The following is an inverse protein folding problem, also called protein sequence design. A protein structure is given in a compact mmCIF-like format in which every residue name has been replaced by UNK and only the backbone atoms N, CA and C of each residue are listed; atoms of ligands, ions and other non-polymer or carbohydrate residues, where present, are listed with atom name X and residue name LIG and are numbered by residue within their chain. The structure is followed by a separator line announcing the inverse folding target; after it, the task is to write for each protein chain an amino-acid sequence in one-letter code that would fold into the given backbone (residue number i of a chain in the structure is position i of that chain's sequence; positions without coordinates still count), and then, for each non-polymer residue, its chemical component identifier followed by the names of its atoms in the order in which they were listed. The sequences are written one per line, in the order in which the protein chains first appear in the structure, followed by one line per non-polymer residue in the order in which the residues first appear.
data_IF_631586370070
#
_entry.id   IF_631586370070
#
_cell.length_a   1.000
_cell.length_b   1.000
_cell.length_c   1.000
_cell.angle_alpha   90.00
_cell.angle_beta   90.00
_cell.angle_gamma   90.00
#
_symmetry.space_group_name_H-M   'P 1'
#
loop_
_entity.id
_entity.type
_entity.pdbx_description
1 polymer ?
#
# COMPACT_ATOMS: atom_id res chain seq x y z
N UNK A 1 9.85 -23.36 -5.90
CA UNK A 1 11.06 -24.83 -4.81
C UNK A 1 11.77 -24.96 -5.87
N UNK A 2 13.61 -24.84 -5.39
CA UNK A 2 14.48 -24.76 -6.46
C UNK A 2 15.06 -26.33 -6.19
N UNK A 3 15.12 -26.40 -7.92
CA UNK A 3 15.01 -28.00 -8.50
C UNK A 3 16.73 -28.01 -7.89
N UNK A 4 17.26 -29.61 -7.34
CA UNK A 4 18.04 -29.53 -7.20
C UNK A 4 19.14 -31.23 -8.19
N UNK A 5 19.94 -31.42 -8.84
CA UNK A 5 20.51 -32.62 -9.56
C UNK A 5 21.43 -32.86 -8.63
N UNK A 6 21.12 -34.08 -8.60
CA UNK A 6 22.92 -34.94 -8.69
C UNK A 6 23.02 -36.22 -9.15
N UNK A 7 23.94 -36.84 -9.02
CA UNK A 7 24.34 -37.66 -10.28
C UNK A 7 25.21 -39.00 -9.37
N UNK A 8 24.43 -39.99 -9.01
CA UNK A 8 25.01 -41.20 -7.90
C UNK A 8 26.09 -42.14 -8.73
N UNK A 9 27.16 -41.78 -8.61
CA UNK A 9 27.81 -42.54 -8.79
C UNK A 9 29.55 -43.36 -8.06
N UNK A 10 29.99 -44.02 -8.28
CA UNK A 10 30.62 -45.08 -7.53
C UNK A 10 31.97 -44.21 -7.57
N UNK A 11 33.25 -45.13 -6.86
CA UNK A 11 33.92 -44.12 -6.85
C UNK A 11 35.33 -44.27 -7.54
N UNK A 12 35.10 -45.04 -9.30
CA UNK A 12 35.61 -44.91 -10.53
C UNK A 12 34.68 -44.14 -11.06
N UNK A 13 34.09 -43.23 -10.44
CA UNK A 13 32.90 -42.39 -11.58
C UNK A 13 31.85 -43.19 -12.93
N UNK A 14 31.56 -44.45 -12.57
CA UNK A 14 30.51 -44.77 -13.30
C UNK A 14 29.22 -44.37 -12.22
N UNK A 15 28.14 -44.53 -13.04
CA UNK A 15 26.93 -44.08 -12.82
C UNK A 15 26.26 -44.76 -12.08
N UNK A 16 25.60 -44.74 -11.30
CA UNK A 16 24.43 -46.01 -10.28
C UNK A 16 23.35 -45.76 -10.68
N UNK A 17 22.64 -46.54 -11.63
CA UNK A 17 21.38 -46.66 -11.54
C UNK A 17 20.44 -47.05 -10.59
N UNK A 18 19.20 -45.98 -10.30
CA UNK A 18 18.39 -46.94 -9.43
C UNK A 18 19.04 -46.87 -8.03
N UNK A 19 19.89 -46.25 -7.67
CA UNK A 19 20.56 -45.93 -6.20
C UNK A 19 19.07 -45.27 -5.38
N UNK A 20 18.90 -45.37 -4.32
CA UNK A 20 17.50 -45.23 -3.57
C UNK A 20 17.79 -43.82 -2.39
N UNK A 21 17.71 -42.61 -2.87
CA UNK A 21 17.95 -41.36 -2.17
C UNK A 21 16.69 -41.35 -1.12
N UNK A 22 17.04 -40.65 0.06
CA UNK A 22 16.34 -40.34 0.91
C UNK A 22 16.49 -38.68 1.27
N UNK A 23 15.49 -37.71 2.09
CA UNK A 23 15.71 -36.54 2.31
C UNK A 23 14.86 -36.85 3.80
N UNK A 24 16.19 -36.43 4.67
CA UNK A 24 15.46 -36.20 6.06
C UNK A 24 15.66 -34.54 6.94
N UNK A 25 14.61 -34.42 7.57
CA UNK A 25 14.85 -32.92 8.12
C UNK A 25 16.08 -33.11 9.16
N UNK A 26 17.09 -31.98 9.07
CA UNK A 26 18.34 -31.86 9.80
C UNK A 26 18.37 -32.81 10.94
N UNK A 27 19.68 -33.70 10.99
CA UNK A 27 19.88 -34.08 12.43
C UNK A 27 18.98 -35.04 12.55
N UNK A 28 18.35 -35.47 12.00
CA UNK A 28 17.31 -36.67 12.28
C UNK A 28 17.10 -37.95 11.48
N UNK A 29 15.85 -38.98 11.61
CA UNK A 29 15.64 -39.85 10.65
C UNK A 29 14.04 -39.76 10.19
N UNK A 30 13.61 -38.59 10.51
CA UNK A 30 12.54 -38.01 9.88
C UNK A 30 12.33 -37.59 8.58
N UNK A 31 11.72 -38.11 7.67
CA UNK A 31 11.59 -38.08 6.20
C UNK A 31 11.18 -36.90 5.70
N UNK A 32 11.63 -35.99 5.16
CA UNK A 32 11.01 -34.45 4.46
C UNK A 32 9.95 -34.90 3.92
N UNK A 33 8.67 -33.65 4.05
CA UNK A 33 7.62 -33.88 2.96
C UNK A 33 7.25 -32.52 2.38
N UNK A 34 6.37 -32.89 0.97
CA UNK A 34 6.51 -31.87 0.11
C UNK A 34 7.46 -31.95 -0.56
N UNK A 35 8.05 -32.77 -1.22
CA UNK A 35 9.04 -33.31 -2.26
C UNK A 35 8.49 -32.58 -3.89
N UNK A 36 8.78 -32.40 -4.63
CA UNK A 36 8.33 -32.15 -5.86
C UNK A 36 9.47 -32.77 -7.09
N UNK A 37 8.60 -33.38 -8.01
CA UNK A 37 9.56 -33.56 -9.13
C UNK A 37 9.76 -32.06 -10.36
N UNK A 38 10.40 -32.70 -11.33
CA UNK A 38 11.31 -31.40 -12.39
C UNK A 38 9.62 -30.69 -13.34
N UNK A 39 8.70 -31.24 -12.86
CA UNK A 39 7.23 -31.20 -13.69
C UNK A 39 5.86 -30.49 -12.56
N UNK A 40 7.04 -30.00 -11.38
CA UNK A 40 6.27 -30.13 -10.23
C UNK A 40 4.86 -31.08 -9.62
N UNK A 41 5.11 -32.09 -9.69
CA UNK A 41 4.00 -32.98 -9.33
C UNK A 41 4.65 -33.67 -7.73
N UNK A 42 3.86 -34.20 -7.36
CA UNK A 42 4.36 -34.76 -5.71
C UNK A 42 5.65 -36.00 -5.96
N UNK A 43 6.42 -35.60 -5.04
CA UNK A 43 7.59 -37.06 -5.35
C UNK A 43 7.67 -37.74 -4.15
N UNK A 44 7.41 -39.17 -4.08
CA UNK A 44 7.78 -39.40 -2.99
C UNK A 44 8.83 -39.69 -2.75
N UNK A 45 8.85 -39.59 -1.13
CA UNK A 45 10.00 -39.58 -0.39
C UNK A 45 10.53 -40.77 0.58
N UNK A 46 10.94 -42.34 0.31
CA UNK A 46 12.36 -42.10 -0.59
C UNK A 46 12.01 -42.37 -1.91
N UNK A 47 12.80 -42.04 -2.94
CA UNK A 47 12.76 -41.79 -4.37
C UNK A 47 14.14 -42.81 -5.12
N UNK A 48 14.07 -43.05 -6.55
CA UNK A 48 15.16 -43.87 -6.65
C UNK A 48 15.71 -43.22 -7.95
N UNK A 49 17.14 -42.70 -8.72
CA UNK A 49 17.80 -42.21 -9.39
C UNK A 49 17.46 -43.02 -10.54
N UNK A 50 17.41 -42.61 -11.98
CA UNK A 50 17.13 -42.94 -13.13
C UNK A 50 17.95 -43.63 -13.31
N UNK A 51 17.56 -44.13 -14.58
CA UNK A 51 18.96 -45.04 -15.88
C UNK A 51 19.67 -44.24 -15.56
N UNK A 52 20.49 -42.66 -16.12
CA UNK A 52 21.24 -42.37 -15.72
C UNK A 52 21.77 -41.72 -14.47
N UNK A 53 21.46 -42.75 -13.70
CA UNK A 53 21.50 -42.36 -12.54
C UNK A 53 21.38 -40.78 -11.95
N UNK A 54 20.73 -39.64 -12.47
CA UNK A 54 20.26 -38.71 -12.08
C UNK A 54 18.78 -39.00 -10.86
N UNK A 55 19.43 -38.22 -9.73
CA UNK A 55 18.87 -37.80 -8.43
C UNK A 55 18.03 -36.59 -8.58
N UNK A 56 16.76 -36.21 -8.97
CA UNK A 56 16.29 -34.68 -9.11
C UNK A 56 15.01 -34.63 -8.56
N UNK A 57 15.01 -33.86 -7.79
CA UNK A 57 14.14 -33.16 -6.76
C UNK A 57 13.96 -31.80 -6.19
N UNK A 58 12.97 -31.18 -6.05
CA UNK A 58 12.56 -30.39 -5.12
C UNK A 58 12.24 -30.24 -3.76
N UNK A 59 12.51 -29.04 -2.68
CA UNK A 59 11.59 -29.24 -1.49
C UNK A 59 11.55 -27.63 -1.04
N UNK A 60 10.98 -27.72 -0.31
CA UNK A 60 10.50 -26.37 0.35
C UNK A 60 11.88 -25.68 1.07
N UNK A 61 11.72 -24.87 1.20
CA UNK A 61 13.10 -23.55 1.55
C UNK A 61 13.57 -23.94 3.32
N UNK A 62 14.76 -24.58 3.47
CA UNK A 62 14.86 -25.40 4.34
C UNK A 62 16.79 -26.04 4.38
N UNK A 63 16.96 -26.76 5.22
CA UNK A 63 18.33 -27.41 5.38
C UNK A 63 17.81 -29.08 5.45
N UNK A 64 18.24 -29.52 5.22
CA UNK A 64 18.10 -31.00 5.42
C UNK A 64 18.91 -32.31 5.01
N UNK A 65 19.03 -33.08 5.24
CA UNK A 65 20.52 -34.27 5.10
C UNK A 65 19.54 -35.10 4.38
N UNK A 66 20.33 -35.31 3.12
CA UNK A 66 20.42 -36.22 1.98
C UNK A 66 21.41 -37.07 2.09
N UNK A 67 20.83 -38.68 1.84
CA UNK A 67 21.27 -40.00 1.99
C UNK A 67 20.99 -40.39 1.09
N UNK A 68 22.07 -41.12 0.00
CA UNK A 68 22.29 -42.19 -1.12
C UNK A 68 22.67 -43.30 -1.13
N UNK A 69 22.01 -44.46 -1.00
CA UNK A 69 22.60 -45.54 -0.62
C UNK A 69 21.91 -46.65 -2.06
N UNK A 70 23.04 -47.50 -2.14
CA UNK A 70 23.02 -48.80 -2.95
C UNK A 70 23.13 -49.73 -1.88
N UNK A 71 22.95 -50.88 -2.43
CA UNK A 71 23.33 -52.45 -1.68
C UNK A 71 24.64 -52.27 -0.95
N UNK A 72 24.83 -52.22 0.36
CA UNK A 72 25.90 -52.27 1.14
C UNK A 72 27.12 -51.14 1.33
N UNK A 73 26.20 -49.32 0.71
CA UNK A 73 26.73 -48.46 0.90
C UNK A 73 25.76 -47.13 1.01
N UNK A 74 26.33 -46.45 2.04
CA UNK A 74 25.01 -45.30 2.18
C UNK A 74 26.17 -43.90 2.28
N UNK A 75 25.80 -42.73 1.58
CA UNK A 75 26.10 -41.42 1.95
C UNK A 75 25.07 -40.67 2.23
N UNK A 76 25.27 -39.60 3.62
CA UNK A 76 24.33 -38.30 3.26
C UNK A 76 25.60 -37.05 3.22
N UNK A 77 24.92 -36.12 2.78
CA UNK A 77 25.07 -34.91 2.50
C UNK A 77 24.33 -34.23 3.50
N UNK A 78 24.78 -32.82 3.98
CA UNK A 78 23.99 -31.79 4.59
C UNK A 78 23.93 -30.75 3.15
N UNK A 79 22.93 -30.73 3.02
CA UNK A 79 22.20 -29.37 1.69
C UNK A 79 21.18 -28.51 2.19
N UNK A 80 21.07 -27.70 0.97
CA UNK A 80 20.32 -26.37 1.29
C UNK A 80 19.05 -26.01 0.37
N UNK A 81 18.15 -26.31 0.30
CA UNK A 81 17.16 -25.73 -0.90
C UNK A 81 16.36 -24.55 -0.75
N UNK A 82 16.67 -23.79 -1.65
CA UNK A 82 16.39 -21.72 -1.55
C UNK A 82 15.61 -21.89 -3.03
N UNK A 83 14.60 -21.25 -2.50
CA UNK A 83 13.81 -20.62 -3.60
C UNK A 83 13.79 -18.98 -3.19
N UNK A 84 14.82 -18.56 -4.35
CA UNK A 84 15.13 -17.24 -4.43
C UNK A 84 13.99 -16.43 -4.24
N UNK A 85 12.80 -16.81 -5.22
CA UNK A 85 12.07 -15.68 -6.10
C UNK A 85 10.96 -15.90 -5.33
N UNK A 86 10.46 -16.95 -4.01
CA UNK A 86 9.79 -16.99 -3.03
C UNK A 86 10.18 -16.11 -2.22
N UNK A 87 11.61 -16.23 -1.42
CA UNK A 87 11.86 -15.28 -0.33
C UNK A 87 11.42 -14.05 -0.35
N UNK A 88 12.26 -13.46 -2.18
CA UNK A 88 11.46 -12.36 -2.43
C UNK A 88 10.49 -12.09 -2.26
N UNK A 89 9.48 -12.40 -3.05
CA UNK A 89 7.84 -12.37 -2.65
C UNK A 89 7.74 -12.04 -1.40
N UNK A 90 8.12 -13.18 -0.90
CA UNK A 90 7.64 -12.84 0.70
C UNK A 90 8.25 -11.75 1.36
N UNK A 91 9.08 -11.28 0.98
CA UNK A 91 10.07 -9.82 1.24
C UNK A 91 9.47 -8.54 0.92
N UNK A 92 8.63 -8.92 0.10
CA UNK A 92 8.07 -8.02 -1.10
C UNK A 92 7.14 -7.44 -0.69
N UNK A 93 6.39 -8.56 -0.30
CA UNK A 93 5.10 -8.67 0.69
C UNK A 93 4.84 -8.36 2.03
N UNK A 94 5.70 -8.65 2.69
CA UNK A 94 6.18 -8.08 4.31
C UNK A 94 6.50 -6.62 4.14
N UNK A 95 7.14 -5.53 2.99
CA UNK A 95 7.52 -4.53 3.11
C UNK A 95 6.76 -3.58 2.42
N UNK A 96 5.19 -4.09 1.92
CA UNK A 96 4.31 -3.98 1.12
C UNK A 96 3.43 -3.45 2.39
N UNK A 97 3.31 -4.40 3.31
CA UNK A 97 2.10 -4.69 4.77
C UNK A 97 2.94 -3.49 6.18
N UNK A 98 4.25 -3.34 5.48
CA UNK A 98 4.86 -2.18 6.41
C UNK A 98 4.39 -0.78 6.00
N UNK A 99 4.67 -0.93 4.96
CA UNK A 99 4.49 0.90 4.13
C UNK A 99 3.49 0.73 4.69
N UNK A 100 2.02 -0.03 4.37
CA UNK A 100 0.75 0.37 4.54
C UNK A 100 0.64 0.91 5.77
N UNK A 101 0.84 0.08 7.05
CA UNK A 101 1.17 0.55 8.86
C UNK A 101 1.65 1.77 8.57
N UNK A 102 2.59 2.08 7.93
CA UNK A 102 2.92 3.99 8.01
C UNK A 102 2.74 4.63 7.50
N UNK A 103 1.37 4.49 6.63
CA UNK A 103 0.88 5.44 5.64
C UNK A 103 -0.55 5.25 7.03
N UNK A 104 -0.94 4.45 7.35
CA UNK A 104 -2.28 4.53 8.33
C UNK A 104 -1.69 5.29 10.09
N UNK A 105 -0.81 5.17 10.14
CA UNK A 105 0.05 6.00 11.57
C UNK A 105 0.11 7.56 10.84
N UNK A 106 0.96 7.85 10.02
CA UNK A 106 0.60 9.00 9.68
C UNK A 106 -0.56 9.60 8.97
N UNK A 107 -1.27 9.16 8.47
CA UNK A 107 -2.90 9.08 8.44
C UNK A 107 -3.42 9.22 9.94
N UNK A 108 -3.07 9.01 10.93
CA UNK A 108 -4.08 8.97 12.17
C UNK A 108 -3.56 10.07 12.61
N UNK A 109 -1.99 10.15 12.66
CA UNK A 109 -1.23 11.01 13.01
C UNK A 109 -1.73 12.40 13.10
N UNK A 110 -1.68 12.82 11.57
CA UNK A 110 -2.42 13.82 10.50
C UNK A 110 -4.04 14.43 11.05
N UNK A 111 -4.78 13.25 11.28
CA UNK A 111 -6.41 13.15 11.55
C UNK A 111 -6.29 14.04 12.70
N UNK A 112 -5.04 13.19 14.13
CA UNK A 112 -5.12 13.77 15.32
C UNK A 112 -4.58 15.54 15.53
N UNK A 113 -4.02 15.53 14.81
CA UNK A 113 -3.85 17.47 14.52
C UNK A 113 -5.03 17.94 13.82
N UNK A 114 -6.26 17.51 13.35
CA UNK A 114 -7.64 18.24 12.93
C UNK A 114 -8.19 18.22 14.23
N UNK A 115 -7.81 19.44 14.90
CA UNK A 115 -8.54 20.10 16.15
C UNK A 115 -10.42 20.45 16.31
N UNK A 116 -10.65 20.82 14.95
CA UNK A 116 -12.08 21.31 14.87
C UNK A 116 -12.39 21.04 12.94
N UNK A 117 -13.30 21.20 13.16
CA UNK A 117 -14.30 20.94 11.86
C UNK A 117 -15.68 21.99 12.16
N UNK A 118 -15.80 22.78 11.14
CA UNK A 118 -16.52 24.10 11.05
C UNK A 118 -17.28 24.14 9.76
N UNK A 119 -18.52 24.58 10.28
CA UNK A 119 -19.93 24.59 9.18
C UNK A 119 -19.55 25.25 8.02
N UNK A 120 -19.12 26.31 8.07
CA UNK A 120 -18.66 28.02 7.60
C UNK A 120 -17.28 28.21 7.57
N UNK A 121 -16.90 29.35 7.09
CA UNK A 121 -15.89 30.10 7.07
C UNK A 121 -15.63 31.32 8.27
N UNK A 122 -17.12 31.41 8.23
CA UNK A 122 -17.54 32.39 9.27
C UNK A 122 -17.31 32.09 10.95
N UNK A 123 -17.74 30.57 10.89
CA UNK A 123 -17.95 29.80 12.40
C UNK A 123 -16.31 29.59 12.72
N UNK A 124 -15.54 29.29 11.62
CA UNK A 124 -14.33 29.47 11.97
C UNK A 124 -13.48 30.52 12.12
N UNK A 125 -13.47 31.39 11.70
CA UNK A 125 -13.34 33.20 12.12
C UNK A 125 -14.01 33.35 13.54
N UNK A 126 -14.80 32.70 13.89
CA UNK A 126 -15.31 33.33 14.96
C UNK A 126 -14.62 32.65 16.13
N UNK A 127 -14.47 31.58 15.60
CA UNK A 127 -13.80 30.45 17.06
C UNK A 127 -11.72 30.68 16.63
N UNK A 128 -11.50 31.47 16.06
CA UNK A 128 -10.17 31.67 15.44
C UNK A 128 -8.99 31.83 16.75
N UNK A 129 -10.05 32.40 17.76
CA UNK A 129 -9.26 33.63 19.09
C UNK A 129 -8.94 32.20 19.70
N UNK A 130 -9.66 31.44 19.91
CA UNK A 130 -9.49 30.10 20.96
C UNK A 130 -8.87 29.24 20.51
N UNK A 131 -8.24 29.21 18.76
CA UNK A 131 -7.24 27.90 18.99
C UNK A 131 -5.77 28.28 18.82
N UNK A 132 -5.28 27.46 19.28
CA UNK A 132 -3.60 27.40 18.77
C UNK A 132 -2.92 27.97 17.93
N UNK A 133 -1.69 28.59 17.75
CA UNK A 133 -0.91 29.18 15.92
C UNK A 133 -0.47 27.57 15.78
N UNK A 134 -0.73 27.21 14.68
CA UNK A 134 -0.35 26.33 13.71
C UNK A 134 -1.04 25.15 13.34
N UNK A 135 -3.19 25.41 14.22
CA UNK A 135 -3.78 24.42 14.25
C UNK A 135 -4.42 24.34 12.71
N UNK A 136 -4.70 23.12 12.22
CA UNK A 136 -4.91 22.87 11.53
C UNK A 136 -6.31 22.84 11.32
N UNK A 137 -7.54 23.82 10.44
CA UNK A 137 -9.12 23.46 10.96
C UNK A 137 -9.69 23.21 9.23
N UNK A 138 -10.42 22.07 9.35
CA UNK A 138 -11.10 22.60 8.23
C UNK A 138 -12.97 22.90 7.53
N UNK A 139 -13.11 24.02 7.01
CA UNK A 139 -14.03 24.21 6.68
C UNK A 139 -14.98 23.41 5.60
N UNK A 140 -16.35 23.20 5.99
CA UNK A 140 -17.26 22.34 4.89
C UNK A 140 -17.71 22.94 3.99
N UNK A 141 -18.39 24.13 4.65
CA UNK A 141 -18.93 25.11 3.20
C UNK A 141 -18.71 26.50 3.42
N UNK A 142 -17.13 26.20 2.77
CA UNK A 142 -16.44 28.20 2.59
C UNK A 142 -16.85 28.89 1.97
N UNK A 143 -17.78 29.68 2.61
CA UNK A 143 -18.60 30.92 1.69
C UNK A 143 -17.69 31.22 0.85
N UNK A 144 -16.60 31.75 1.13
CA UNK A 144 -15.20 32.68 0.51
C UNK A 144 -14.87 31.51 -0.52
N UNK A 145 -14.94 30.39 -0.52
CA UNK A 145 -14.52 29.35 -1.86
C UNK A 145 -15.88 28.95 -2.69
N UNK A 146 -16.96 29.90 -2.59
CA UNK A 146 -17.98 29.12 -3.52
C UNK A 146 -18.51 28.10 -2.56
N UNK A 147 -18.48 28.02 -1.33
CA UNK A 147 -19.10 26.77 -0.77
C UNK A 147 -18.32 25.48 -0.35
N UNK A 148 -16.91 25.49 -0.99
CA UNK A 148 -16.34 24.35 -1.07
C UNK A 148 -15.64 23.78 0.55
N UNK A 149 -15.56 22.71 0.70
CA UNK A 149 -14.12 22.37 1.39
C UNK A 149 -13.03 22.96 1.73
N UNK A 150 -12.80 23.44 2.38
CA UNK A 150 -11.44 23.99 2.60
C UNK A 150 -10.81 24.16 4.05
N UNK A 151 -9.20 23.87 3.46
CA UNK A 151 -8.21 23.99 4.75
C UNK A 151 -7.59 24.96 5.21
N UNK A 152 -7.47 25.13 6.66
CA UNK A 152 -7.00 26.91 7.04
C UNK A 152 -6.15 26.49 8.12
N UNK A 153 -4.73 26.68 8.16
CA UNK A 153 -3.87 27.24 9.18
C UNK A 153 -4.24 28.20 10.13
N UNK A 154 -4.67 28.17 11.31
CA UNK A 154 -4.42 29.05 12.58
C UNK A 154 -2.82 29.69 12.47
N UNK A 155 -2.77 30.82 12.09
CA UNK A 155 -1.68 32.17 12.83
C UNK A 155 -2.35 33.06 13.73
N UNK A 156 -1.76 32.50 14.68
CA UNK A 156 -1.75 33.78 16.29
C UNK A 156 -0.47 34.48 15.39
N UNK A 157 -0.37 35.28 15.20
CA UNK A 157 0.90 36.61 15.31
C UNK A 157 1.40 36.98 16.52
N UNK A 158 2.66 36.68 16.40
CA UNK A 158 3.11 37.17 17.97
C UNK A 158 3.10 38.53 18.04
N UNK A 159 2.63 38.62 18.79
CA UNK A 159 2.23 40.39 19.57
C UNK A 159 0.97 40.66 19.03
N UNK A 160 -0.03 41.38 20.01
CA UNK A 160 -1.30 42.40 19.64
C UNK A 160 -1.05 43.30 18.78
N UNK A 161 -1.03 43.33 17.68
CA UNK A 161 -1.33 44.25 16.89
C UNK A 161 -3.03 44.93 16.89
N UNK A 162 -2.88 45.96 17.45
CA UNK A 162 -3.85 47.31 17.14
C UNK A 162 -4.04 47.69 15.93
N UNK A 163 -5.08 47.60 15.50
CA UNK A 163 -5.31 48.61 14.00
C UNK A 163 -6.19 50.08 14.69
N UNK A 164 -5.94 51.33 14.86
CA UNK A 164 -6.23 52.33 14.78
C UNK A 164 -6.90 52.89 13.89
N UNK A 165 -7.95 52.51 13.59
CA UNK A 165 -8.80 53.78 12.38
C UNK A 165 -8.80 55.20 13.18
N UNK A 166 -8.01 56.06 12.74
CA UNK A 166 -8.50 57.27 13.02
C UNK A 166 -9.45 58.36 12.48
N UNK A 167 -9.33 58.09 11.57
CA UNK A 167 -10.63 58.53 10.68
C UNK A 167 -12.20 57.79 10.83
N UNK A 168 -12.56 56.46 11.23
CA UNK A 168 -13.62 56.08 12.01
C UNK A 168 -13.79 56.57 13.62
N UNK A 169 -12.69 56.20 14.06
CA UNK A 169 -12.86 57.03 15.22
C UNK A 169 -12.52 55.40 16.20
N UNK A 170 -12.05 54.24 15.39
CA UNK A 170 -12.47 52.88 15.90
C UNK A 170 -11.48 52.47 16.01
N UNK A 171 -11.56 51.06 16.96
CA UNK A 171 -9.96 50.25 17.16
C UNK A 171 -10.94 48.67 16.09
N UNK A 172 -9.52 48.00 15.86
CA UNK A 172 -9.91 46.89 15.94
C UNK A 172 -8.86 46.12 16.06
N UNK A 173 -8.77 44.85 16.26
CA UNK A 173 -7.71 43.68 16.38
C UNK A 173 -7.04 43.20 14.95
N UNK A 174 -5.86 43.22 14.89
CA UNK A 174 -5.14 42.92 13.64
C UNK A 174 -6.25 41.31 13.24
N UNK A 175 -6.81 41.29 12.11
CA UNK A 175 -7.46 40.02 11.84
C UNK A 175 -6.26 38.88 12.14
N UNK A 176 -6.85 37.71 12.33
CA UNK A 176 -6.04 36.34 12.97
C UNK A 176 -6.27 35.88 11.71
N UNK A 177 -5.87 35.75 10.57
CA UNK A 177 -6.04 35.22 9.32
C UNK A 177 -6.09 33.95 9.23
N UNK A 178 -6.76 32.93 9.32
CA UNK A 178 -7.24 31.64 8.80
C UNK A 178 -5.87 31.92 6.98
N UNK A 179 -4.61 31.16 7.42
CA UNK A 179 -4.08 31.18 6.34
C UNK A 179 -4.63 30.03 5.21
N UNK A 180 -5.14 30.15 4.17
CA UNK A 180 -5.25 28.72 3.17
C UNK A 180 -4.66 28.06 2.74
N UNK A 181 -4.81 26.63 2.64
CA UNK A 181 -3.66 26.04 2.44
C UNK A 181 -4.04 25.31 1.50
N UNK A 182 -5.34 24.66 0.77
CA UNK A 182 -5.95 23.84 -0.04
C UNK A 182 -7.68 23.56 0.27
N UNK A 183 -8.03 24.01 -1.51
CA UNK A 183 -9.45 23.54 -1.56
C UNK A 183 -9.28 22.22 -1.25
N UNK A 184 -10.44 21.22 -1.42
CA UNK A 184 -11.29 19.82 -2.38
C UNK A 184 -11.60 20.62 -3.28
N UNK A 185 -11.17 20.06 -4.54
CA UNK A 185 -11.05 20.60 -6.10
C UNK A 185 -12.62 19.96 -6.23
N UNK A 186 -12.84 18.90 -5.94
CA UNK A 186 -14.08 18.12 -5.75
C UNK A 186 -15.17 18.63 -5.35
N UNK A 187 -16.65 19.12 -6.14
CA UNK A 187 -17.53 19.24 -5.31
C UNK A 187 -18.72 18.63 -5.76
N UNK A 188 -19.36 17.96 -5.07
CA UNK A 188 -20.96 17.38 -5.69
C UNK A 188 -21.95 18.26 -5.63
N UNK A 189 -22.57 18.92 -6.87
CA UNK A 189 -23.60 19.20 -7.19
C UNK A 189 -24.55 18.52 -8.09
N UNK A 190 -25.99 18.93 -8.02
CA UNK A 190 -27.22 18.77 -8.80
C UNK A 190 -26.78 18.68 -10.48
N UNK A 191 -27.41 17.89 -10.56
CA UNK A 191 -26.97 17.37 -12.54
C UNK A 191 -27.29 18.43 -13.11
N UNK A 192 -26.05 19.11 -14.48
CA UNK A 192 -26.48 20.80 -14.63
C UNK A 192 -27.83 20.26 -15.73
N UNK A 193 -28.82 21.18 -16.17
CA UNK A 193 -29.72 21.00 -17.23
C UNK A 193 -29.17 21.33 -18.74
N UNK A 194 -28.19 21.93 -18.59
CA UNK A 194 -27.21 22.24 -19.98
C UNK A 194 -26.20 22.26 -19.55
N UNK A 195 -25.38 22.40 -20.76
CA UNK A 195 -23.37 22.54 -21.01
C UNK A 195 -23.65 24.12 -19.92
N UNK A 196 -24.24 24.92 -20.32
CA UNK A 196 -23.59 26.23 -19.65
C UNK A 196 -24.34 26.98 -18.24
N UNK A 197 -25.16 25.91 -17.95
CA UNK A 197 -25.66 25.96 -16.15
C UNK A 197 -24.46 26.64 -15.52
N UNK A 198 -25.50 26.87 -14.43
CA UNK A 198 -23.98 27.51 -13.31
C UNK A 198 -23.68 26.56 -13.12
N UNK A 199 -22.58 26.56 -12.33
CA UNK A 199 -21.22 25.99 -12.32
C UNK A 199 -19.85 26.57 -11.98
N UNK A 200 -18.98 26.32 -10.96
CA UNK A 200 -17.79 26.35 -10.52
C UNK A 200 -16.42 25.16 -11.55
N UNK A 201 -14.98 25.44 -11.45
CA UNK A 201 -14.86 25.03 -11.74
C UNK A 201 -14.05 23.84 -11.50
N UNK A 202 -14.42 22.46 -11.23
CA UNK A 202 -14.29 21.20 -10.82
C UNK A 202 -15.34 20.77 -9.54
N UNK A 203 -16.76 21.57 -10.03
CA UNK A 203 -17.51 20.97 -9.92
C UNK A 203 -18.40 19.71 -10.38
N UNK A 204 -18.75 18.53 -10.16
CA UNK A 204 -19.10 17.14 -10.45
C UNK A 204 -20.47 17.58 -10.06
N UNK A 205 -20.94 15.84 -11.19
CA UNK A 205 -22.50 16.10 -11.04
C UNK A 205 -22.36 14.68 -11.63
N UNK A 206 -23.61 13.91 -10.78
CA UNK A 206 -23.49 12.43 -11.51
C UNK A 206 -25.16 11.99 -11.36
N UNK A 207 -25.14 11.38 -12.95
CA UNK A 207 -26.30 11.01 -13.59
C UNK A 207 -26.09 9.08 -13.42
N UNK A 208 -27.32 8.66 -13.67
CA UNK A 208 -27.18 7.23 -13.95
C UNK A 208 -26.51 6.61 -15.54
N UNK A 209 -26.75 7.36 -15.96
CA UNK A 209 -25.93 8.00 -17.06
C UNK A 209 -24.24 8.58 -17.67
N UNK A 210 -24.51 9.21 -17.17
CA UNK A 210 -22.90 10.42 -16.93
C UNK A 210 -23.09 10.65 -15.91
N UNK A 211 -21.25 10.71 -16.06
CA UNK A 211 -20.63 11.91 -14.94
C UNK A 211 -20.20 13.69 -16.08
N UNK A 212 -20.73 14.56 -15.26
CA UNK A 212 -20.38 15.52 -15.40
C UNK A 212 -19.10 16.26 -14.64
N UNK A 213 -18.68 17.20 -15.47
CA UNK A 213 -17.63 18.07 -14.46
C UNK A 213 -17.48 19.60 -14.81
N UNK A 214 -18.21 20.29 -14.55
CA UNK A 214 -17.28 21.78 -14.84
C UNK A 214 -16.15 22.39 -15.05
N UNK A 215 -15.70 22.10 -16.09
CA UNK A 215 -14.03 22.50 -16.82
C UNK A 215 -13.67 24.19 -16.52
N UNK A 216 -14.61 24.84 -16.87
CA UNK A 216 -14.38 26.60 -16.61
C UNK A 216 -15.67 26.64 -16.10
N UNK A 217 -16.04 28.06 -15.02
CA UNK A 217 -17.08 28.59 -14.89
C UNK A 217 -17.96 28.74 -16.30
N UNK A 218 -19.66 27.85 -15.48
CA UNK A 218 -20.56 27.77 -16.42
C UNK A 218 -20.17 26.97 -17.68
N UNK A 219 -19.22 26.01 -17.74
CA UNK A 219 -18.86 25.34 -18.92
C UNK A 219 -18.58 23.91 -18.23
N UNK A 220 -20.10 22.91 -18.43
CA UNK A 220 -19.94 21.56 -18.34
C UNK A 220 -19.40 20.51 -19.65
N UNK A 221 -18.61 19.52 -18.77
CA UNK A 221 -18.36 18.19 -19.88
C UNK A 221 -18.80 17.36 -19.30
N UNK A 222 -19.00 15.89 -19.90
CA UNK A 222 -20.22 15.24 -19.52
C UNK A 222 -19.16 13.39 -20.45
N UNK A 223 -18.95 12.50 -19.26
CA UNK A 223 -18.56 11.26 -20.13
C UNK A 223 -20.02 10.73 -19.67
N UNK A 224 -20.21 9.07 -20.63
CA UNK A 224 -20.79 8.56 -20.68
C UNK A 224 -20.44 7.28 -19.26
N UNK A 225 -21.27 6.61 -18.45
CA UNK A 225 -20.71 6.08 -17.77
C UNK A 225 -21.28 4.25 -18.46
N UNK A 226 -20.83 3.20 -18.28
CA UNK A 226 -20.59 2.09 -18.85
C UNK A 226 -20.77 0.83 -17.82
N UNK A 227 -21.88 0.27 -18.09
CA UNK A 227 -21.58 -1.31 -17.13
C UNK A 227 -20.32 -2.54 -16.98
N UNK A 228 -19.74 -2.88 -15.98
CA UNK A 228 -18.36 -3.31 -16.18
C UNK A 228 -18.92 -5.03 -16.66
#
# INVERSE_FOLDING_TARGET
MELKNYFAQNANGDILPGATAALFLPGSTTLASGLKDAAGADLANPFAATADGLLQFAAPNGTYDLTVSVPGRSYTVRIQCCDVAESISAAQSAAAVSQAYSQVAQDAADLAKLQKNYATYADAMADVWNLASGVIVRVLADETRGGRSAWYRTLTPSGESLVLDFIAGAYSVAESPLVFIKSQDLRLVSVPATSASAGTPGDVALSTTYLYVAVATNTWRRVALSTF
#
